data_IF_729096647327
#
_entry.id   IF_729096647327
#
_cell.length_a   1.000
_cell.length_b   1.000
_cell.length_c   1.000
_cell.angle_alpha   90.00
_cell.angle_beta   90.00
_cell.angle_gamma   90.00
#
_symmetry.space_group_name_H-M   'P 1'
#
loop_
_entity.id
_entity.type
_entity.pdbx_description
1 polymer ?
#
# COMPACT_ATOMS: atom_id res chain seq x y z
N UNK A 1 -30.54 34.47 42.24
CA UNK A 1 -29.92 34.19 40.97
C UNK A 1 -30.46 32.88 40.43
N UNK A 2 -30.88 32.93 38.94
CA UNK A 2 -31.25 31.79 38.65
C UNK A 2 -30.06 30.41 38.31
N UNK A 3 -30.19 29.30 38.52
CA UNK A 3 -29.28 28.30 38.69
C UNK A 3 -29.13 28.03 37.00
N UNK A 4 -28.31 28.06 36.97
CA UNK A 4 -27.89 27.45 35.05
C UNK A 4 -28.43 25.82 35.02
N UNK A 5 -28.60 25.03 34.33
CA UNK A 5 -29.10 23.93 34.11
C UNK A 5 -27.75 23.19 33.56
N UNK A 6 -27.46 21.85 34.63
CA UNK A 6 -26.03 21.13 34.47
C UNK A 6 -25.60 19.73 33.31
N UNK A 7 -26.93 20.26 32.34
CA UNK A 7 -26.77 19.29 31.12
C UNK A 7 -25.76 19.55 30.56
N UNK A 8 -24.83 20.28 29.77
CA UNK A 8 -23.80 20.48 29.29
C UNK A 8 -22.90 19.21 29.03
N UNK A 9 -22.82 18.15 28.06
CA UNK A 9 -21.72 17.58 28.44
C UNK A 9 -19.85 18.40 28.60
N UNK A 10 -19.40 17.85 28.94
CA UNK A 10 -18.02 18.19 29.23
C UNK A 10 -16.78 18.29 28.20
N UNK A 11 -16.87 19.26 27.57
CA UNK A 11 -15.84 19.19 26.78
C UNK A 11 -14.78 18.46 25.98
N UNK A 12 -14.52 17.65 27.12
CA UNK A 12 -13.62 16.63 27.27
C UNK A 12 -14.14 15.22 27.14
N UNK A 13 -15.27 15.34 26.84
CA UNK A 13 -16.47 13.69 26.87
C UNK A 13 -16.19 13.30 25.19
N UNK A 14 -15.57 14.03 24.30
CA UNK A 14 -15.26 13.79 22.94
C UNK A 14 -15.07 12.38 23.23
N UNK A 15 -14.85 11.45 22.77
CA UNK A 15 -14.14 9.82 22.26
C UNK A 15 -12.86 10.12 22.17
N UNK A 16 -12.19 10.01 22.54
CA UNK A 16 -11.18 9.83 22.12
C UNK A 16 -10.64 8.95 21.32
N UNK A 17 -10.27 9.19 20.08
CA UNK A 17 -9.87 8.92 18.92
C UNK A 17 -9.12 7.58 19.00
N UNK A 18 -9.52 6.26 18.74
CA UNK A 18 -8.43 4.85 19.48
C UNK A 18 -7.81 5.13 17.68
N UNK A 19 -6.07 5.41 18.07
CA UNK A 19 -5.88 5.27 16.73
C UNK A 19 -5.51 3.46 16.44
N UNK A 20 -5.94 3.51 14.52
CA UNK A 20 -5.96 2.26 14.01
C UNK A 20 -5.11 1.69 13.44
N UNK A 21 -4.65 1.05 13.30
CA UNK A 21 -3.76 0.12 11.82
C UNK A 21 -4.44 -0.12 11.04
N UNK A 22 -4.04 0.64 9.88
CA UNK A 22 -4.59 0.61 8.48
C UNK A 22 -3.85 -0.30 7.15
N UNK A 23 -4.10 -0.95 6.75
CA UNK A 23 -3.15 -1.41 5.58
C UNK A 23 -3.97 -0.80 4.27
N UNK A 24 -3.45 0.20 3.17
CA UNK A 24 -4.42 0.13 2.08
C UNK A 24 -3.17 -0.47 1.23
N UNK A 25 -4.17 -0.98 0.14
CA UNK A 25 -3.72 -2.34 -1.03
C UNK A 25 -4.32 -1.03 -2.40
N UNK A 26 -3.19 -0.53 -3.47
CA UNK A 26 -3.44 0.11 -4.68
C UNK A 26 -2.78 -1.08 -5.63
N UNK A 27 -3.68 -1.26 -6.61
CA UNK A 27 -3.42 -2.22 -7.28
C UNK A 27 -2.86 -1.65 -8.80
N UNK A 28 -1.68 -2.02 -10.15
CA UNK A 28 -1.47 -1.78 -10.97
C UNK A 28 -2.06 -0.96 -11.72
N UNK A 29 -3.36 -1.26 -12.48
CA UNK A 29 -4.31 -0.24 -12.92
C UNK A 29 -4.83 0.78 -12.49
N UNK A 30 -4.92 0.77 -11.55
CA UNK A 30 -5.27 2.05 -10.41
C UNK A 30 -4.14 3.15 -10.28
N UNK A 31 -2.61 2.70 -10.41
CA UNK A 31 -1.71 3.21 -10.20
C UNK A 31 -0.68 3.62 -11.72
N UNK A 32 -1.28 3.16 -12.85
CA UNK A 32 -0.60 3.13 -14.11
C UNK A 32 -1.44 3.66 -15.39
N UNK A 33 -1.32 4.54 -16.29
CA UNK A 33 -2.47 4.88 -16.80
C UNK A 33 -2.25 3.98 -18.12
N UNK A 34 -3.48 2.65 -18.50
CA UNK A 34 -3.86 1.84 -19.15
C UNK A 34 -3.05 2.19 -20.55
N UNK A 35 -2.92 2.90 -21.31
CA UNK A 35 -2.71 3.76 -22.70
C UNK A 35 -1.64 3.76 -22.61
N UNK A 36 -0.24 3.82 -21.39
CA UNK A 36 0.92 4.18 -21.58
C UNK A 36 2.23 3.69 -21.07
N UNK A 37 1.30 2.92 -19.64
CA UNK A 37 2.01 2.33 -18.43
C UNK A 37 2.89 3.22 -17.73
N UNK A 38 2.56 4.45 -17.81
CA UNK A 38 3.11 5.81 -16.88
C UNK A 38 2.45 5.38 -15.76
N UNK A 39 2.90 6.22 -14.37
CA UNK A 39 2.10 6.22 -13.31
C UNK A 39 1.26 7.10 -13.58
N UNK A 40 -0.19 7.17 -13.08
CA UNK A 40 -1.13 8.13 -12.80
C UNK A 40 -0.94 9.01 -11.47
N UNK A 41 0.48 9.95 -11.73
CA UNK A 41 0.77 10.71 -10.74
C UNK A 41 -0.33 11.84 -9.76
N UNK A 42 -1.46 11.66 -10.62
CA UNK A 42 -2.80 12.64 -9.82
C UNK A 42 -3.08 12.05 -9.27
N UNK A 43 -3.90 10.47 -9.18
CA UNK A 43 -3.96 9.23 -8.50
C UNK A 43 -3.20 9.23 -7.19
N UNK A 44 -1.99 9.02 -7.51
CA UNK A 44 -0.80 8.45 -6.76
C UNK A 44 -0.79 9.68 -5.83
N UNK A 45 -0.85 11.18 -5.89
CA UNK A 45 -0.54 12.69 -5.57
C UNK A 45 -1.75 12.12 -4.21
N UNK A 46 -3.43 11.90 -4.65
CA UNK A 46 -4.60 12.13 -3.45
C UNK A 46 -3.97 11.17 -2.74
N UNK A 47 -3.80 9.42 -3.38
CA UNK A 47 -3.59 8.71 -2.21
C UNK A 47 -2.57 9.14 -1.18
N UNK A 48 -1.46 9.72 -1.68
CA UNK A 48 -0.03 9.87 -0.58
C UNK A 48 -0.94 11.09 0.65
N UNK A 49 -1.61 12.02 0.04
CA UNK A 49 -2.28 12.75 0.91
C UNK A 49 -3.44 12.56 1.91
N UNK A 50 -4.07 11.57 1.29
CA UNK A 50 -4.91 10.92 2.18
C UNK A 50 -4.11 9.85 3.10
N UNK A 51 -2.91 9.26 2.72
CA UNK A 51 -1.79 7.90 4.10
C UNK A 51 -1.22 9.03 4.85
N UNK A 52 -0.68 10.23 4.25
CA UNK A 52 -0.35 11.42 5.76
C UNK A 52 -1.50 12.37 6.55
N UNK A 53 -2.86 12.05 5.62
CA UNK A 53 -3.45 12.95 6.69
C UNK A 53 -4.25 11.31 7.72
N UNK A 54 -4.29 10.27 7.09
CA UNK A 54 -4.80 9.42 8.33
C UNK A 54 -3.31 9.47 9.53
N UNK A 55 -2.44 9.45 9.19
CA UNK A 55 -0.94 9.15 9.57
C UNK A 55 -1.03 10.33 10.48
N UNK A 56 -1.54 11.68 10.14
CA UNK A 56 -1.48 12.36 11.00
C UNK A 56 -2.73 12.67 12.39
N UNK A 57 -3.53 12.16 11.84
CA UNK A 57 -4.72 11.83 12.58
C UNK A 57 -4.56 10.69 13.65
N UNK A 58 -2.96 10.29 13.74
CA UNK A 58 -2.74 9.03 14.80
C UNK A 58 -2.88 8.00 14.45
N UNK A 59 -3.14 7.61 12.99
CA UNK A 59 -3.40 6.30 12.38
C UNK A 59 -1.72 5.55 12.62
N UNK A 60 -1.84 4.16 12.08
CA UNK A 60 -0.70 3.56 11.86
C UNK A 60 -1.04 2.95 10.77
N UNK A 61 -0.05 3.69 9.62
CA UNK A 61 -0.94 3.23 8.41
C UNK A 61 0.65 2.50 7.09
N UNK A 62 0.15 1.29 6.41
CA UNK A 62 0.87 0.48 5.45
C UNK A 62 0.28 0.71 3.89
N UNK A 63 0.87 1.53 3.09
CA UNK A 63 0.99 1.18 2.03
C UNK A 63 1.44 -0.03 1.55
N UNK A 64 0.51 -1.01 0.40
CA UNK A 64 0.82 -2.43 -0.27
C UNK A 64 0.53 -1.77 -1.84
N UNK A 65 2.05 -1.76 -2.27
CA UNK A 65 1.62 -1.37 -3.60
C UNK A 65 1.70 -2.47 -5.17
N UNK A 66 1.67 -1.89 -6.09
CA UNK A 66 2.09 -2.65 -6.40
C UNK A 66 2.46 -1.93 -8.20
N UNK A 67 3.06 -2.03 -9.63
CA UNK A 67 3.20 -1.62 -10.53
C UNK A 67 4.95 -1.37 -10.93
N UNK A 68 5.70 -1.78 -10.44
CA UNK A 68 7.06 -2.32 -10.34
C UNK A 68 7.40 -2.53 -11.85
N UNK A 69 6.64 -3.60 -12.20
CA UNK A 69 6.30 -4.33 -13.54
C UNK A 69 6.08 -3.41 -14.90
N UNK A 70 4.87 -2.33 -14.57
CA UNK A 70 4.69 -1.51 -15.55
C UNK A 70 5.17 0.18 -15.79
N UNK A 71 6.54 0.19 -14.45
CA UNK A 71 7.19 1.14 -14.50
C UNK A 71 8.60 1.00 -15.26
N UNK A 72 8.63 -0.50 -15.12
CA UNK A 72 10.27 -1.39 -15.85
C UNK A 72 9.60 -1.30 -17.11
N UNK A 73 8.86 -1.48 -17.68
CA UNK A 73 7.93 -1.88 -19.06
C UNK A 73 8.73 -0.23 -19.78
N UNK A 74 7.80 0.65 -19.41
CA UNK A 74 7.70 1.84 -19.71
C UNK A 74 8.79 2.50 -19.62
N UNK A 75 9.86 2.46 -19.13
CA UNK A 75 11.24 2.78 -18.76
C UNK A 75 12.01 1.72 -19.69
N UNK A 76 11.88 0.57 -20.47
CA UNK A 76 12.77 -0.29 -20.56
C UNK A 76 11.87 -0.21 -22.51
N UNK A 77 11.21 0.68 -22.94
CA UNK A 77 10.26 1.18 -23.81
C UNK A 77 9.56 -0.63 -24.27
N UNK A 78 9.64 -1.66 -23.62
CA UNK A 78 8.81 -2.74 -23.50
C UNK A 78 7.32 -2.17 -23.32
N UNK A 79 6.67 -2.42 -24.95
CA UNK A 79 4.96 -2.55 -25.19
C UNK A 79 4.03 -3.57 -24.77
N UNK A 80 4.76 -4.80 -24.96
CA UNK A 80 4.16 -5.83 -24.26
C UNK A 80 4.43 -6.43 -23.02
N UNK A 81 3.52 -6.74 -22.59
CA UNK A 81 3.74 -8.00 -20.90
C UNK A 81 4.59 -8.74 -21.05
N UNK A 82 5.96 -8.64 -20.30
CA UNK A 82 6.53 -10.06 -20.41
C UNK A 82 6.08 -11.16 -19.57
N UNK A 83 6.50 -12.00 -21.00
CA UNK A 83 5.71 -13.34 -21.07
C UNK A 83 6.66 -14.56 -19.78
N UNK A 84 8.07 -14.34 -20.02
CA UNK A 84 9.21 -15.40 -19.30
C UNK A 84 9.14 -14.72 -17.79
N UNK A 85 9.37 -15.29 -17.05
CA UNK A 85 9.51 -15.16 -15.49
C UNK A 85 11.30 -14.33 -15.38
N UNK A 86 12.23 -14.87 -15.82
CA UNK A 86 13.36 -14.01 -15.65
C UNK A 86 12.95 -12.50 -16.55
N UNK A 87 12.51 -12.44 -17.35
CA UNK A 87 12.34 -10.63 -18.16
C UNK A 87 11.16 -10.30 -16.91
N UNK A 88 9.98 -10.92 -16.34
CA UNK A 88 9.40 -10.25 -15.43
C UNK A 88 10.12 -10.24 -14.33
N UNK A 89 10.86 -10.46 -13.79
CA UNK A 89 11.79 -10.26 -12.19
C UNK A 89 12.99 -8.92 -13.05
N UNK A 90 13.58 -8.87 -14.06
CA UNK A 90 14.50 -7.77 -14.53
C UNK A 90 14.20 -6.58 -14.48
N UNK A 91 12.75 -7.02 -15.40
CA UNK A 91 11.62 -5.15 -15.43
C UNK A 91 11.36 -5.08 -13.77
N UNK A 92 10.71 -6.16 -13.49
CA UNK A 92 10.22 -5.85 -11.87
C UNK A 92 11.59 -4.86 -10.77
N UNK A 93 12.90 -5.65 -11.11
CA UNK A 93 14.08 -5.05 -11.05
C UNK A 93 14.23 -3.68 -11.19
N UNK A 94 14.26 -3.36 -12.40
CA UNK A 94 14.49 -2.01 -12.75
C UNK A 94 12.99 -0.98 -12.59
N UNK A 95 12.09 -1.43 -12.62
CA UNK A 95 10.98 -0.67 -11.92
C UNK A 95 10.81 -0.25 -11.02
N UNK A 96 11.39 -1.17 -9.76
CA UNK A 96 11.00 -0.97 -8.25
C UNK A 96 11.28 0.10 -7.77
N UNK A 97 12.80 0.64 -8.05
CA UNK A 97 13.76 1.81 -7.51
C UNK A 97 13.56 2.68 -8.22
N UNK A 98 12.30 3.09 -9.25
CA UNK A 98 11.43 4.01 -10.11
C UNK A 98 10.47 4.51 -9.40
N UNK A 99 9.87 3.06 -8.94
CA UNK A 99 8.44 3.27 -8.17
C UNK A 99 8.48 3.89 -7.06
N UNK A 100 9.59 3.42 -5.91
CA UNK A 100 10.39 3.83 -4.56
C UNK A 100 10.54 5.62 -4.85
N UNK A 101 11.65 5.79 -6.04
CA UNK A 101 11.62 7.15 -6.38
C UNK A 101 10.41 8.11 -6.48
N UNK A 102 9.32 7.88 -6.91
CA UNK A 102 8.25 8.86 -7.04
C UNK A 102 7.38 8.59 -5.61
N UNK A 103 7.27 7.45 -4.86
CA UNK A 103 6.78 7.82 -3.63
C UNK A 103 7.68 8.21 -2.93
N UNK A 104 8.88 8.65 -2.97
CA UNK A 104 9.32 9.11 -2.11
C UNK A 104 9.62 10.90 -2.17
N UNK A 105 9.39 11.00 -3.58
CA UNK A 105 9.17 12.38 -4.06
C UNK A 105 7.74 13.03 -3.76
N UNK A 106 7.05 12.13 -3.79
CA UNK A 106 5.34 12.79 -3.10
C UNK A 106 5.62 12.76 -1.31
N UNK A 107 5.91 11.78 -1.01
CA UNK A 107 5.78 11.81 1.06
C UNK A 107 6.71 12.88 1.05
N UNK A 108 7.94 13.29 0.21
CA UNK A 108 9.11 13.94 1.17
C UNK A 108 8.31 15.54 0.42
N UNK A 109 7.34 15.88 0.17
CA UNK A 109 6.59 16.88 -0.09
C UNK A 109 5.38 17.15 1.00
N UNK A 110 5.21 15.95 1.55
CA UNK A 110 4.40 16.31 2.97
C UNK A 110 5.10 16.15 4.26
N UNK A 111 6.42 16.17 3.96
CA UNK A 111 7.56 16.05 5.41
C UNK A 111 7.26 14.70 5.88
N UNK A 112 6.75 13.75 5.28
CA UNK A 112 6.36 12.32 6.09
C UNK A 112 7.46 10.90 5.40
N UNK A 113 8.48 10.42 6.28
CA UNK A 113 8.74 9.60 5.83
C UNK A 113 8.45 8.52 5.67
N UNK A 114 8.83 7.51 4.52
CA UNK A 114 9.03 6.09 4.17
C UNK A 114 9.81 5.48 4.05
N UNK A 115 9.25 3.75 3.86
CA UNK A 115 10.54 2.48 4.07
C UNK A 115 9.72 1.86 3.11
N UNK A 116 11.18 1.37 2.14
CA UNK A 116 10.51 0.31 1.23
C UNK A 116 10.80 -1.32 1.83
N UNK A 117 9.69 -1.90 1.94
CA UNK A 117 9.58 -3.06 2.44
C UNK A 117 9.06 -4.34 1.55
N UNK A 118 10.43 -5.16 0.83
CA UNK A 118 10.05 -6.36 0.03
C UNK A 118 9.82 -7.28 0.29
N UNK A 119 9.02 -8.29 0.34
CA UNK A 119 8.88 -9.44 1.17
C UNK A 119 8.54 -10.58 -0.34
N UNK A 120 8.18 -11.59 0.15
CA UNK A 120 7.54 -13.14 -0.65
C UNK A 120 6.58 -13.37 0.08
N UNK A 121 5.65 -14.18 -0.58
CA UNK A 121 4.77 -14.93 0.60
C UNK A 121 5.50 -15.77 1.28
N UNK A 122 6.88 -16.45 1.04
CA UNK A 122 7.87 -17.56 2.08
C UNK A 122 7.79 -17.23 2.94
N UNK A 123 8.07 -15.43 2.82
CA UNK A 123 8.75 -14.85 4.05
C UNK A 123 7.76 -14.57 5.27
N UNK A 124 6.57 -14.63 4.97
CA UNK A 124 5.34 -14.42 5.87
C UNK A 124 4.90 -16.07 6.39
N UNK A 125 5.48 -16.96 5.26
CA UNK A 125 4.71 -18.36 6.21
C UNK A 125 5.68 -19.10 6.68
N UNK A 126 7.31 -18.53 6.68
CA UNK A 126 8.50 -19.37 7.56
C UNK A 126 8.28 -18.55 8.76
N UNK A 127 8.28 -19.59 10.11
CA UNK A 127 7.94 -18.75 11.66
C UNK A 127 9.47 -17.69 11.89
N UNK A 128 10.36 -17.50 11.27
CA UNK A 128 11.85 -16.99 11.71
C UNK A 128 11.65 -15.79 11.12
N UNK A 129 11.07 -15.75 9.35
CA UNK A 129 11.42 -15.07 8.65
C UNK A 129 10.20 -13.79 9.13
N UNK A 130 9.00 -14.51 9.69
CA UNK A 130 7.81 -14.01 9.90
C UNK A 130 8.24 -12.98 10.97
N UNK A 131 8.75 -13.50 12.04
CA UNK A 131 9.19 -13.07 13.51
C UNK A 131 10.03 -11.50 13.09
N UNK A 132 10.70 -11.47 12.13
CA UNK A 132 11.78 -10.69 11.68
C UNK A 132 11.30 -9.69 11.30
N UNK A 133 9.87 -9.85 10.39
CA UNK A 133 9.66 -9.12 9.42
C UNK A 133 8.03 -7.92 10.55
N UNK A 134 7.58 -8.53 11.44
CA UNK A 134 6.74 -8.35 12.61
C UNK A 134 7.46 -7.17 13.09
N UNK A 135 9.01 -7.44 13.72
CA UNK A 135 9.88 -6.55 14.38
C UNK A 135 10.29 -5.56 13.50
N UNK A 136 10.38 -5.48 12.54
CA UNK A 136 10.63 -4.37 11.71
C UNK A 136 9.39 -3.30 11.24
N UNK A 137 8.46 -4.07 11.06
CA UNK A 137 6.83 -3.58 10.84
C UNK A 137 6.72 -2.34 12.09
N UNK A 138 6.66 -3.12 13.28
CA UNK A 138 6.67 -2.76 14.69
C UNK A 138 7.60 -1.55 14.98
N UNK A 139 8.93 -1.96 14.45
CA UNK A 139 9.87 -0.10 14.71
C UNK A 139 9.71 0.85 13.43
N UNK A 140 9.09 0.51 12.16
CA UNK A 140 8.93 1.22 11.63
C UNK A 140 7.65 2.17 12.05
N UNK A 141 6.45 1.45 12.50
CA UNK A 141 5.26 2.34 12.33
C UNK A 141 5.14 3.12 13.98
N UNK A 142 6.00 2.84 14.80
CA UNK A 142 6.92 3.53 16.03
C UNK A 142 7.54 4.83 15.68
N UNK A 143 8.20 4.97 14.42
CA UNK A 143 9.06 6.30 14.33
C UNK A 143 8.16 6.91 13.50
N UNK A 144 6.89 6.56 13.48
CA UNK A 144 5.82 7.31 12.07
C UNK A 144 5.92 7.40 11.15
N UNK A 145 6.96 6.27 10.76
CA UNK A 145 7.09 5.92 8.80
C UNK A 145 6.50 5.45 8.66
N UNK A 146 5.49 5.72 7.13
CA UNK A 146 4.94 4.95 6.07
C UNK A 146 5.40 4.13 5.49
N UNK A 147 5.22 2.50 5.84
CA UNK A 147 5.52 1.50 4.95
C UNK A 147 5.53 1.21 4.02
N UNK A 148 6.01 1.03 2.47
CA UNK A 148 5.44 1.08 1.51
C UNK A 148 6.16 -0.32 1.24
N UNK A 149 4.89 -1.46 0.76
CA UNK A 149 5.29 -2.86 0.69
C UNK A 149 5.02 -3.16 -0.26
N UNK A 150 5.93 -4.58 -1.47
CA UNK A 150 5.79 -4.79 -2.76
C UNK A 150 6.45 -5.92 -2.24
N UNK A 151 6.01 -6.81 -3.31
CA UNK A 151 6.18 -8.16 -3.34
C UNK A 151 8.01 -8.08 -3.95
N UNK A 152 8.88 -9.27 -3.50
CA UNK A 152 10.43 -9.34 -3.87
C UNK A 152 10.19 -10.21 -4.91
N UNK A 153 9.94 -9.49 -6.42
CA UNK A 153 9.58 -9.83 -7.59
C UNK A 153 11.15 -10.73 -7.82
N UNK A 154 12.25 -10.06 -7.56
CA UNK A 154 13.71 -10.40 -8.01
C UNK A 154 13.80 -12.10 -7.36
N UNK A 155 13.54 -12.51 -6.29
CA UNK A 155 13.30 -13.57 -5.50
C UNK A 155 11.52 -14.52 -5.61
N UNK A 156 11.16 -13.94 -5.85
CA UNK A 156 9.40 -15.18 -5.99
C UNK A 156 10.08 -15.92 -6.89
N UNK A 157 9.49 -17.11 -6.49
CA UNK A 157 9.66 -18.29 -7.18
C UNK A 157 8.81 -18.74 -7.91
N UNK A 158 6.98 -18.16 -7.16
CA UNK A 158 5.93 -18.41 -8.28
C UNK A 158 5.40 -17.48 -9.23
N UNK A 159 5.36 -18.08 -10.22
CA UNK A 159 4.55 -17.01 -11.30
C UNK A 159 3.76 -15.85 -10.90
N UNK A 160 4.69 -14.66 -11.32
CA UNK A 160 3.80 -13.40 -11.20
C UNK A 160 2.18 -13.11 -11.34
N UNK A 161 1.32 -13.65 -10.61
CA UNK A 161 -0.03 -13.71 -10.99
C UNK A 161 -0.97 -11.78 -10.31
N UNK A 162 -1.99 -12.04 -11.26
CA UNK A 162 -2.47 -10.86 -11.30
C UNK A 162 -3.72 -11.02 -9.60
N UNK A 163 -3.77 -10.46 -8.91
CA UNK A 163 -4.17 -10.37 -7.17
C UNK A 163 -3.09 -11.07 -6.39
N UNK A 164 -1.95 -10.94 -6.78
CA UNK A 164 -1.09 -11.22 -5.80
C UNK A 164 -0.30 -10.30 -4.64
N UNK A 165 -0.34 -9.02 -4.88
CA UNK A 165 -0.33 -7.80 -3.98
C UNK A 165 -1.51 -7.94 -3.11
N UNK A 166 -2.77 -8.16 -3.44
CA UNK A 166 -4.60 -8.49 -2.53
C UNK A 166 -3.86 -9.95 -1.76
N UNK A 167 -3.24 -10.64 -1.70
CA UNK A 167 -3.14 -11.96 -0.97
C UNK A 167 -1.82 -11.42 -0.06
N UNK A 168 -0.22 -10.53 -0.64
CA UNK A 168 0.30 -9.70 0.28
C UNK A 168 -0.16 -8.82 1.07
N UNK A 169 -1.15 -8.52 0.62
CA UNK A 169 -1.91 -7.48 1.60
C UNK A 169 -2.84 -7.90 2.89
N UNK A 170 -3.30 -9.11 2.60
CA UNK A 170 -4.18 -9.93 3.64
C UNK A 170 -3.01 -10.45 4.96
N UNK A 171 -1.80 -10.63 4.14
CA UNK A 171 -0.65 -11.41 5.32
C UNK A 171 -0.02 -10.17 5.58
N UNK A 172 0.00 -9.54 5.13
CA UNK A 172 0.63 -7.91 5.57
C UNK A 172 -0.20 -7.16 6.99
N UNK A 173 -1.72 -7.27 6.58
CA UNK A 173 -2.46 -7.00 7.37
C UNK A 173 -2.46 -7.94 9.07
N UNK A 174 -2.53 -9.27 8.21
CA UNK A 174 -2.37 -10.32 9.55
C UNK A 174 -1.11 -10.00 10.24
N UNK A 175 -0.18 -9.48 9.79
CA UNK A 175 1.63 -9.51 10.34
C UNK A 175 1.46 -8.60 11.41
N UNK A 176 0.86 -7.71 10.86
CA UNK A 176 1.07 -6.18 11.94
C UNK A 176 -0.48 -5.73 12.70
N UNK A 177 -1.74 -6.76 12.66
CA UNK A 177 -2.44 -7.01 13.47
C UNK A 177 -3.51 -5.76 13.01
N UNK A 178 -3.56 -5.48 11.95
CA UNK A 178 -4.55 -4.27 11.23
C UNK A 178 -6.10 -4.54 11.90
N UNK A 179 -6.69 -3.04 12.05
CA UNK A 179 -7.27 -3.10 12.56
C UNK A 179 -8.63 -2.79 10.90
N UNK A 180 -7.72 -2.13 9.86
CA UNK A 180 -8.34 -2.39 8.70
C UNK A 180 -7.44 -2.75 7.68
N UNK A 181 -7.93 -3.38 6.60
CA UNK A 181 -7.54 -3.65 5.33
C UNK A 181 -8.11 -3.26 4.11
N UNK A 182 -7.99 -2.26 3.03
CA UNK A 182 -8.56 -1.14 2.47
C UNK A 182 -7.87 -1.57 0.83
N UNK A 183 -8.66 -2.45 -0.03
CA UNK A 183 -8.30 -2.88 -0.86
C UNK A 183 -8.91 -2.10 -2.48
N UNK A 184 -7.75 -0.67 -2.76
CA UNK A 184 -8.54 0.04 -3.73
C UNK A 184 -8.14 -0.47 -5.27
N UNK A 185 -9.45 -0.09 -6.07
CA UNK A 185 -9.63 -1.15 -7.20
C UNK A 185 -10.25 0.03 -8.17
N UNK A 186 -9.62 0.06 -9.50
CA UNK A 186 -10.58 0.69 -10.83
C UNK A 186 -11.68 0.10 -10.93
N UNK A 187 -12.62 -1.04 -10.45
CA UNK A 187 -13.92 -1.41 -10.43
C UNK A 187 -14.99 -0.54 -9.28
N UNK A 188 -15.95 0.28 -9.63
CA UNK A 188 -16.42 1.38 -8.97
C UNK A 188 -17.06 0.71 -7.66
N UNK A 189 -17.80 -0.96 -7.69
CA UNK A 189 -18.14 -1.20 -6.28
C UNK A 189 -17.67 -3.19 -6.60
N UNK A 190 -17.99 -3.95 -5.68
CA UNK A 190 -18.34 -5.41 -5.46
C UNK A 190 -19.92 -5.55 -6.37
N UNK A 191 -19.18 -6.36 -7.47
CA UNK A 191 -20.36 -6.40 -8.31
C UNK A 191 -20.95 -7.95 -7.89
N UNK A 192 -22.09 -8.03 -7.49
CA UNK A 192 -23.06 -9.50 -7.59
C UNK A 192 -22.97 -10.29 -8.64
N UNK A 193 -22.10 -9.95 -9.69
CA UNK A 193 -21.92 -10.97 -11.26
C UNK A 193 -21.14 -9.95 -12.07
N UNK A 194 -20.25 -10.87 -12.77
CA UNK A 194 -19.51 -10.40 -13.94
C UNK A 194 -20.40 -8.77 -14.96
N UNK A 195 -19.71 -7.24 -14.17
CA UNK A 195 -20.19 -6.37 -15.05
C UNK A 195 -19.94 -6.12 -16.47
N UNK A 196 -19.31 -7.29 -17.19
CA UNK A 196 -19.15 -7.14 -18.84
C UNK A 196 -20.10 -8.09 -18.96
N UNK A 197 -21.29 -8.46 -18.34
CA UNK A 197 -22.58 -9.75 -18.68
C UNK A 197 -23.53 -9.03 -18.22
N UNK A 198 -23.83 -8.09 -17.92
CA UNK A 198 -25.20 -6.92 -17.47
C UNK A 198 -24.87 -5.48 -18.03
#
# INVERSE_FOLDING_TARGET
>A
MPQRPSNLPDPDDQPAFVAKTIVVKIGTSSLTRAETGHLALATLGRLVETLCELRSAGHRVVLVSSGAIGVGCARLGITERPKSMALKQAVAAVGQGRLMRVYDDFFTSLSQPIAQVLLTRSDLAQRSRYVNSDRTFRQLLKLGVIPIVNENDTVATDEIKFGDNDTLSAMVASLIHADYLFLLTDVDQLYSADPRQD
#
